data_IF_939270957342
#
_entry.id   IF_939270957342
#
_cell.length_a   1.000
_cell.length_b   1.000
_cell.length_c   1.000
_cell.angle_alpha   90.00
_cell.angle_beta   90.00
_cell.angle_gamma   90.00
#
_symmetry.space_group_name_H-M   'P 1'
#
loop_
_entity.id
_entity.type
_entity.pdbx_description
1 polymer ?
#
# COMPACT_ATOMS: atom_id res chain seq x y z
N UNK A 1 12.61 0.83 -13.29
CA UNK A 1 12.28 0.18 -14.25
C UNK A 1 11.72 -1.15 -13.38
N UNK A 2 11.17 -1.99 -13.49
CA UNK A 2 10.98 -3.72 -13.25
C UNK A 2 12.03 -4.55 -13.84
N UNK A 3 12.42 -5.46 -13.56
CA UNK A 3 12.61 -6.65 -14.72
C UNK A 3 11.40 -7.18 -15.24
N UNK A 4 11.36 -8.01 -16.55
CA UNK A 4 10.25 -8.32 -17.22
C UNK A 4 9.95 -9.40 -16.53
N UNK A 5 10.52 -10.25 -15.98
CA UNK A 5 10.31 -11.47 -14.70
C UNK A 5 9.56 -11.07 -13.59
N UNK A 6 10.20 -9.91 -12.98
CA UNK A 6 9.82 -9.63 -11.55
C UNK A 6 8.33 -8.85 -12.12
N UNK A 7 8.00 -8.33 -13.04
CA UNK A 7 6.85 -7.29 -13.19
C UNK A 7 5.79 -8.64 -13.47
N UNK A 8 5.76 -9.61 -14.20
CA UNK A 8 5.45 -11.19 -14.29
C UNK A 8 4.77 -11.52 -12.93
N UNK A 9 5.75 -12.09 -12.35
CA UNK A 9 5.28 -12.55 -10.97
C UNK A 9 4.33 -11.60 -10.37
N UNK A 10 4.67 -10.80 -10.07
CA UNK A 10 3.83 -9.62 -9.11
C UNK A 10 2.47 -9.36 -10.11
N UNK A 11 2.56 -9.20 -11.54
CA UNK A 11 0.95 -9.60 -11.97
C UNK A 11 0.33 -10.78 -11.45
N UNK A 12 0.89 -11.53 -11.83
CA UNK A 12 0.47 -13.22 -11.47
C UNK A 12 -0.03 -13.10 -10.07
N UNK A 13 0.77 -12.24 -8.89
CA UNK A 13 0.33 -12.33 -7.92
C UNK A 13 -0.77 -11.92 -7.48
N UNK A 14 -1.10 -10.42 -8.06
CA UNK A 14 -2.07 -9.36 -8.23
C UNK A 14 -3.54 -10.09 -8.17
N UNK A 15 -3.43 -11.06 -9.66
CA UNK A 15 -4.48 -11.50 -10.08
C UNK A 15 -4.63 -12.73 -9.08
N UNK A 16 -3.97 -13.02 -8.53
CA UNK A 16 -4.80 -13.98 -7.72
C UNK A 16 -5.11 -13.43 -6.31
N UNK A 17 -5.01 -11.95 -6.32
CA UNK A 17 -6.06 -11.13 -5.34
C UNK A 17 -7.39 -10.38 -5.80
N UNK A 18 -7.16 -10.94 -7.16
CA UNK A 18 -8.41 -9.81 -8.25
C UNK A 18 -8.57 -8.36 -7.83
N UNK A 19 -7.06 -8.38 -7.73
CA UNK A 19 -6.54 -6.91 -8.16
C UNK A 19 -6.02 -6.26 -9.19
N UNK A 20 -6.19 -7.50 -10.24
CA UNK A 20 -5.55 -7.51 -11.61
C UNK A 20 -6.55 -6.05 -11.96
N UNK A 21 -6.12 -5.48 -13.42
CA UNK A 21 -7.13 -3.96 -14.04
C UNK A 21 -8.29 -4.53 -14.37
N UNK A 22 -8.33 -5.88 -15.34
CA UNK A 22 -9.23 -6.26 -15.38
C UNK A 22 -10.74 -6.65 -14.01
N UNK A 23 -10.18 -7.19 -13.32
CA UNK A 23 -10.95 -7.30 -11.83
C UNK A 23 -11.22 -6.01 -11.10
N UNK A 24 -10.23 -4.77 -11.64
CA UNK A 24 -10.53 -3.65 -10.68
C UNK A 24 -11.50 -3.30 -11.61
N UNK A 25 -11.36 -2.85 -13.15
CA UNK A 25 -12.25 -2.42 -13.86
C UNK A 25 -14.03 -2.92 -13.36
N UNK A 26 -14.19 -4.23 -13.97
CA UNK A 26 -15.22 -5.17 -13.59
C UNK A 26 -16.17 -5.39 -12.34
N UNK A 27 -15.05 -4.70 -11.35
CA UNK A 27 -15.44 -5.16 -10.23
C UNK A 27 -16.66 -4.49 -9.89
N UNK A 28 -17.80 -4.63 -8.59
CA UNK A 28 -18.77 -4.33 -8.23
C UNK A 28 -18.35 -3.23 -7.09
N UNK A 29 -17.87 -3.10 -6.79
CA UNK A 29 -16.44 -2.16 -5.56
C UNK A 29 -15.55 -1.81 -5.98
N UNK A 30 -15.16 -0.29 -5.54
CA UNK A 30 -14.24 0.12 -6.15
C UNK A 30 -12.82 -0.28 -5.07
N UNK A 31 -11.53 -0.35 -6.01
CA UNK A 31 -10.88 -0.57 -4.35
C UNK A 31 -9.99 0.09 -4.36
N UNK A 32 -9.52 -0.09 -2.60
CA UNK A 32 -8.78 1.12 -2.17
C UNK A 32 -7.33 0.65 -1.68
N UNK A 33 -6.37 1.16 -2.26
CA UNK A 33 -5.11 1.37 -1.78
C UNK A 33 -5.04 1.96 -0.36
N UNK A 34 -4.60 1.52 0.60
CA UNK A 34 -4.58 2.12 2.12
C UNK A 34 -2.85 1.73 2.27
N UNK A 35 -2.07 2.91 2.72
CA UNK A 35 -0.80 2.96 2.71
C UNK A 35 -0.34 4.11 3.74
N UNK A 36 0.67 4.25 4.63
CA UNK A 36 1.29 4.83 5.24
C UNK A 36 1.97 5.80 4.79
N UNK A 37 1.72 7.05 4.60
CA UNK A 37 2.39 8.07 2.99
C UNK A 37 3.25 8.88 3.86
N UNK A 38 4.48 8.87 3.27
CA UNK A 38 5.20 10.23 3.39
C UNK A 38 5.21 11.14 2.01
N UNK A 39 5.92 10.35 1.49
CA UNK A 39 5.95 11.37 -0.10
C UNK A 39 4.79 10.63 -1.31
N UNK A 40 4.24 9.49 -0.56
CA UNK A 40 3.34 8.66 -1.80
C UNK A 40 3.78 8.20 -3.09
N UNK A 41 5.05 7.72 -3.12
CA UNK A 41 6.12 7.10 -3.71
C UNK A 41 5.78 5.80 -4.22
N UNK A 42 5.00 4.99 -3.35
CA UNK A 42 5.45 3.30 -3.13
C UNK A 42 3.67 3.43 -4.21
N UNK A 43 2.56 4.31 -3.63
CA UNK A 43 1.71 4.38 -3.85
C UNK A 43 1.75 4.76 -5.51
N UNK A 44 2.39 5.64 -5.86
CA UNK A 44 2.19 6.08 -7.46
C UNK A 44 3.36 5.01 -8.41
N UNK A 45 4.13 4.19 -8.04
CA UNK A 45 4.66 2.74 -8.48
C UNK A 45 3.80 1.79 -8.73
N UNK A 46 2.96 1.89 -7.83
CA UNK A 46 1.50 1.25 -7.97
C UNK A 46 0.53 1.27 -8.86
N UNK A 47 0.22 2.43 -9.09
CA UNK A 47 -0.70 3.08 -9.85
C UNK A 47 -0.01 2.57 -10.95
N UNK A 48 1.18 3.36 -11.19
CA UNK A 48 1.61 3.04 -12.29
C UNK A 48 1.95 1.76 -13.37
N UNK A 49 2.13 0.89 -12.12
CA UNK A 49 2.12 -0.17 -12.71
C UNK A 49 0.82 -1.21 -13.41
N UNK A 50 -0.24 -0.84 -12.59
CA UNK A 50 -1.48 -1.16 -12.74
C UNK A 50 -2.37 -0.74 -14.44
N UNK A 51 -1.93 1.16 -14.31
CA UNK A 51 -2.19 1.83 -15.57
C UNK A 51 -1.55 0.97 -16.84
N UNK A 52 -0.02 0.80 -16.70
CA UNK A 52 0.69 -0.04 -17.74
C UNK A 52 0.07 -1.46 -18.00
N UNK A 53 -0.30 -1.96 -17.19
CA UNK A 53 -1.11 -3.59 -17.35
C UNK A 53 -2.23 -3.28 -17.94
N UNK A 54 -2.83 -1.85 -17.38
CA UNK A 54 -4.03 -1.85 -18.12
C UNK A 54 -3.53 -1.85 -19.66
N UNK A 55 -2.99 -0.88 -20.31
CA UNK A 55 -2.50 -0.76 -21.77
C UNK A 55 -2.22 -1.90 -22.18
N UNK A 56 -1.55 -2.29 -21.37
CA UNK A 56 -0.67 -4.00 -21.94
C UNK A 56 -1.56 -5.11 -22.28
N UNK A 57 -3.03 -4.97 -21.80
CA UNK A 57 -4.41 -5.71 -21.80
C UNK A 57 -5.63 -4.55 -22.65
N UNK A 58 -4.92 -3.66 -22.97
CA UNK A 58 -6.02 -3.07 -24.39
C UNK A 58 -7.13 -2.45 -23.69
N UNK A 59 -7.20 -2.32 -22.07
CA UNK A 59 -8.23 -1.94 -21.07
C UNK A 59 -8.62 -0.12 -21.37
N UNK A 60 -9.32 -0.18 -21.12
CA UNK A 60 -9.52 1.51 -20.72
C UNK A 60 -9.11 1.87 -19.37
N UNK A 61 -7.77 3.05 -19.03
CA UNK A 61 -7.25 3.13 -18.22
C UNK A 61 -8.55 4.28 -16.99
N UNK A 62 -9.35 4.47 -17.75
CA UNK A 62 -10.50 5.32 -17.45
C UNK A 62 -11.45 4.56 -16.36
N UNK A 63 -11.37 3.22 -17.10
CA UNK A 63 -12.32 2.72 -16.21
C UNK A 63 -11.42 1.97 -14.94
N UNK A 64 -10.38 1.57 -14.95
CA UNK A 64 -9.57 1.39 -13.85
C UNK A 64 -9.42 2.49 -12.77
N UNK A 65 -8.85 3.63 -13.75
CA UNK A 65 -8.78 4.60 -12.33
C UNK A 65 -10.75 5.29 -11.54
N UNK A 66 -11.38 5.38 -12.30
CA UNK A 66 -12.72 5.52 -11.67
C UNK A 66 -13.11 4.42 -10.48
N UNK A 67 -12.06 3.28 -10.18
CA UNK A 67 -12.83 2.14 -9.58
C UNK A 67 -11.57 2.68 -8.21
N UNK A 68 -10.23 3.04 -8.70
CA UNK A 68 -9.26 3.11 -7.80
C UNK A 68 -10.01 4.27 -7.02
N UNK A 69 -9.13 4.19 -5.70
CA UNK A 69 -8.93 4.93 -4.47
C UNK A 69 -8.10 5.16 -3.30
N UNK A 70 -7.60 5.99 -3.23
CA UNK A 70 -6.55 5.76 -2.33
C UNK A 70 -6.93 6.52 -0.92
N UNK A 71 -6.20 5.56 -0.35
CA UNK A 71 -6.13 6.16 1.23
C UNK A 71 -4.65 6.54 1.87
N UNK A 72 -4.22 7.86 1.88
CA UNK A 72 -2.86 8.26 2.62
C UNK A 72 -3.20 8.15 3.99
N UNK A 73 -2.26 7.33 4.84
CA UNK A 73 -2.51 7.29 6.22
C UNK A 73 -1.48 8.31 6.45
N UNK A 74 -1.61 10.06 7.25
CA UNK A 74 -0.51 10.58 7.35
C UNK A 74 -0.22 10.58 9.53
N UNK A 75 0.68 11.40 9.62
CA UNK A 75 0.74 11.52 11.23
C UNK A 75 -0.02 13.02 10.96
N UNK A 76 -0.87 13.36 12.34
CA UNK A 76 -1.19 14.24 13.06
C UNK A 76 -0.38 14.97 13.04
N UNK A 77 -0.67 16.23 12.53
CA UNK A 77 0.70 17.74 12.86
C UNK A 77 -0.29 18.37 13.92
N UNK A 78 -1.30 18.96 13.78
CA UNK A 78 -2.02 19.82 14.59
C UNK A 78 -3.78 18.36 15.11
N UNK A 79 -4.61 19.86 15.91
CA UNK A 79 -5.64 18.93 16.63
C UNK A 79 -6.41 18.83 15.42
N UNK A 80 -6.56 19.47 14.60
CA UNK A 80 -7.42 18.77 13.43
C UNK A 80 -7.07 18.19 12.27
N UNK A 81 -7.76 16.63 12.42
CA UNK A 81 -7.20 15.72 11.30
C UNK A 81 -7.02 15.90 10.38
N UNK A 82 -7.43 16.99 9.51
CA UNK A 82 -7.12 17.36 7.91
C UNK A 82 -5.91 18.41 7.74
N UNK A 83 -5.60 18.48 8.76
CA UNK A 83 -4.32 19.81 8.83
C UNK A 83 -2.90 19.14 8.08
N UNK A 84 -2.38 18.25 7.45
CA UNK A 84 -1.90 17.59 6.66
C UNK A 84 -2.28 16.62 5.76
N UNK A 85 -2.51 17.32 4.34
CA UNK A 85 -3.01 16.48 3.36
C UNK A 85 -2.06 16.34 2.57
N UNK A 86 -1.55 14.77 2.47
CA UNK A 86 -0.05 14.15 1.72
C UNK A 86 -0.16 14.66 0.35
N UNK A 87 -1.85 15.00 -0.46
CA UNK A 87 -1.74 14.64 -1.98
C UNK A 87 -1.76 16.16 -2.35
N UNK A 88 -1.64 17.06 -0.72
CA UNK A 88 -1.07 18.62 -1.64
C UNK A 88 0.35 18.84 -1.91
N UNK A 89 1.08 17.83 -1.45
CA UNK A 89 2.28 18.34 -0.96
C UNK A 89 2.97 17.77 -2.35
N UNK A 90 4.11 18.70 -2.79
CA UNK A 90 4.82 18.98 -4.10
C UNK A 90 5.16 17.17 -4.78
N UNK A 91 5.42 16.66 -3.09
CA UNK A 91 5.88 15.49 -3.76
C UNK A 91 4.70 14.71 -4.27
N UNK A 92 3.51 14.70 -4.14
CA UNK A 92 2.26 14.33 -4.71
C UNK A 92 1.60 14.64 -6.05
N UNK A 93 2.37 15.70 -6.82
CA UNK A 93 2.13 16.21 -7.94
C UNK A 93 1.49 15.09 -9.01
N UNK A 94 1.92 13.91 -8.97
CA UNK A 94 1.93 12.81 -9.83
C UNK A 94 0.71 12.60 -10.33
N UNK A 95 -0.50 12.72 -9.04
CA UNK A 95 -1.66 12.53 -8.79
C UNK A 95 -2.52 13.35 -10.15
N UNK A 96 -2.04 14.46 -10.65
CA UNK A 96 -2.86 15.30 -11.44
C UNK A 96 -2.51 14.43 -12.59
N UNK A 97 -1.62 13.65 -13.00
CA UNK A 97 -1.72 12.91 -14.11
C UNK A 97 -2.42 11.66 -14.02
N UNK A 98 -3.55 11.39 -12.97
CA UNK A 98 -4.39 10.58 -13.28
C UNK A 98 -5.32 10.90 -12.22
N UNK A 99 -6.09 12.16 -13.42
CA UNK A 99 -7.54 12.47 -12.59
C UNK A 99 -8.41 11.37 -12.61
N UNK A 100 -9.57 11.52 -11.69
CA UNK A 100 -10.32 10.47 -11.34
C UNK A 100 -10.38 9.42 -10.34
N UNK A 101 -8.41 9.53 -10.07
CA UNK A 101 -8.21 8.50 -8.74
C UNK A 101 -8.63 9.66 -7.39
N UNK A 102 -9.82 8.64 -6.78
CA UNK A 102 -10.48 9.73 -5.82
C UNK A 102 -8.84 9.56 -4.32
N UNK A 103 -8.45 10.52 -3.95
CA UNK A 103 -7.31 10.31 -2.74
C UNK A 103 -7.77 11.16 -1.63
N UNK A 104 -7.50 10.25 -0.64
CA UNK A 104 -8.26 10.91 0.77
C UNK A 104 -7.07 10.72 1.73
N UNK A 105 -7.14 11.69 2.80
CA UNK A 105 -6.78 11.72 3.61
C UNK A 105 -6.96 11.22 5.20
N UNK A 106 -6.08 10.28 5.74
CA UNK A 106 -6.20 9.83 7.31
C UNK A 106 -5.31 10.08 8.21
N UNK A 107 -5.90 11.10 8.93
CA UNK A 107 -4.39 11.66 9.59
C UNK A 107 -4.12 10.92 11.17
N UNK A 108 -3.75 9.75 11.96
CA UNK A 108 -3.49 9.48 12.77
C UNK A 108 -2.43 9.98 13.93
N UNK A 109 -2.03 9.65 15.29
CA UNK A 109 -1.56 10.48 16.13
C UNK A 109 -0.11 10.05 15.94
N UNK A 110 1.05 10.76 16.27
CA UNK A 110 2.47 10.32 15.37
C UNK A 110 3.24 9.56 15.81
N UNK A 111 2.79 9.17 17.42
CA UNK A 111 3.85 8.11 18.04
C UNK A 111 3.21 6.37 17.14
N UNK A 112 1.84 6.44 16.94
CA UNK A 112 1.12 5.38 16.27
C UNK A 112 1.79 5.31 14.75
N UNK A 113 1.38 6.35 14.37
CA UNK A 113 2.30 6.38 12.54
C UNK A 113 3.92 6.02 12.60
N UNK A 114 4.57 7.03 13.33
CA UNK A 114 6.15 6.05 13.69
C UNK A 114 6.09 4.74 13.84
N UNK A 115 5.70 4.31 15.01
CA UNK A 115 5.80 2.34 15.39
C UNK A 115 5.38 1.75 13.89
N UNK A 116 4.21 2.58 13.35
CA UNK A 116 3.57 1.52 12.10
C UNK A 116 4.34 1.81 10.84
N UNK A 117 5.22 2.95 11.03
CA UNK A 117 6.12 3.14 9.30
C UNK A 117 7.45 2.87 10.21
N UNK A 118 8.30 2.79 11.38
CA UNK A 118 9.60 2.22 11.37
C UNK A 118 10.09 2.02 13.11
N UNK A 119 8.91 2.09 14.08
CA UNK A 119 9.52 1.74 15.34
C UNK A 119 9.03 -0.17 15.60
N UNK A 120 8.05 -0.39 14.63
CA UNK A 120 8.12 -1.67 14.76
C UNK A 120 8.85 -2.96 14.32
N UNK A 121 9.43 -3.77 14.72
CA UNK A 121 10.15 -5.09 14.28
C UNK A 121 9.18 -5.22 12.69
N UNK A 122 10.25 -5.43 12.21
CA UNK A 122 9.80 -6.11 10.65
C UNK A 122 10.40 -6.91 10.44
N UNK A 123 9.85 -7.91 9.61
CA UNK A 123 10.16 -9.52 9.19
C UNK A 123 11.38 -9.03 7.96
N UNK A 124 11.13 -8.11 7.06
CA UNK A 124 12.36 -7.31 5.62
C UNK A 124 12.35 -5.99 6.06
N UNK A 125 13.42 -5.52 5.75
CA UNK A 125 13.41 -4.08 5.53
C UNK A 125 12.76 -3.55 4.16
N UNK A 126 12.37 -2.40 3.74
CA UNK A 126 11.18 -1.64 2.48
C UNK A 126 12.59 -2.51 1.50
N UNK A 127 12.15 -2.39 0.82
CA UNK A 127 12.05 -3.01 -0.84
C UNK A 127 11.90 -2.00 -2.03
N UNK A 128 12.89 -2.00 -2.92
CA UNK A 128 12.96 -1.09 -4.04
C UNK A 128 11.85 -1.75 -4.86
N UNK A 129 11.26 -0.83 -5.69
CA UNK A 129 9.93 -1.36 -6.45
C UNK A 129 10.58 -2.70 -7.39
N UNK A 130 12.13 -2.59 -7.48
CA UNK A 130 12.69 -3.73 -8.74
C UNK A 130 12.86 -5.39 -7.99
N UNK A 131 12.55 -4.99 -6.60
CA UNK A 131 12.56 -6.32 -5.75
C UNK A 131 11.53 -7.18 -4.74
N UNK A 132 10.47 -6.45 -5.81
CA UNK A 132 9.19 -6.93 -5.63
C UNK A 132 8.82 -8.23 -6.49
N UNK A 133 8.36 -9.15 -5.85
CA UNK A 133 8.02 -10.64 -6.47
C UNK A 133 9.30 -10.92 -7.30
N UNK A 134 10.68 -10.73 -6.32
CA UNK A 134 11.74 -11.52 -7.08
C UNK A 134 11.70 -13.19 -6.99
N UNK A 135 11.54 -13.38 -8.20
CA UNK A 135 11.76 -14.74 -8.87
C UNK A 135 12.73 -15.69 -8.00
N UNK A 136 14.14 -15.00 -7.46
CA UNK A 136 15.37 -15.78 -7.34
C UNK A 136 15.43 -15.90 -5.86
N UNK A 137 14.25 -15.56 -4.57
CA UNK A 137 14.09 -15.42 -3.26
C UNK A 137 12.89 -17.07 -3.62
N UNK A 138 13.87 -17.99 -3.15
CA UNK A 138 12.98 -18.96 -2.70
C UNK A 138 12.67 -19.33 -1.59
N UNK A 139 13.52 -18.51 -0.62
CA UNK A 139 13.24 -18.76 0.71
C UNK A 139 12.77 -17.33 1.59
N UNK A 140 12.57 -17.08 2.84
CA UNK A 140 12.38 -15.86 3.61
C UNK A 140 14.11 -16.01 4.14
N UNK A 141 14.92 -14.77 4.40
CA UNK A 141 16.23 -14.92 5.04
C UNK A 141 15.80 -14.96 6.28
N UNK A 142 16.77 -16.15 6.96
CA UNK A 142 16.61 -16.46 8.55
C UNK A 142 17.61 -15.61 9.40
N UNK A 143 16.95 -14.64 9.55
CA UNK A 143 17.57 -13.60 10.91
C UNK A 143 16.97 -13.46 11.85
N UNK A 144 17.31 -13.65 13.05
CA UNK A 144 17.09 -13.12 13.95
C UNK A 144 15.95 -12.01 14.47
N UNK A 145 15.67 -10.97 13.67
CA UNK A 145 15.15 -10.13 13.53
C UNK A 145 13.53 -10.55 13.16
N UNK A 146 13.76 -12.00 12.65
CA UNK A 146 12.05 -12.22 11.56
C UNK A 146 11.66 -13.03 13.29
N UNK A 147 12.01 -13.23 13.82
CA UNK A 147 11.52 -14.00 15.06
C UNK A 147 10.95 -13.34 15.58
N UNK A 148 11.66 -12.27 16.35
CA UNK A 148 11.13 -11.17 17.09
C UNK A 148 10.15 -10.31 16.21
N UNK A 149 10.06 -10.33 14.85
CA UNK A 149 8.46 -9.54 14.23
C UNK A 149 7.88 -10.21 14.33
N UNK A 150 8.34 -11.92 13.76
CA UNK A 150 6.80 -13.26 14.13
C UNK A 150 6.09 -13.05 15.78
N UNK A 151 7.35 -12.68 16.69
CA UNK A 151 6.76 -13.03 18.31
C UNK A 151 6.03 -11.52 18.55
N UNK A 152 5.91 -10.55 17.75
CA UNK A 152 5.26 -9.15 17.97
C UNK A 152 3.95 -9.26 17.04
N UNK A 153 3.94 -9.81 16.13
CA UNK A 153 2.99 -9.84 15.24
C UNK A 153 1.98 -10.94 15.86
N UNK A 154 2.14 -12.16 16.74
CA UNK A 154 1.59 -13.04 17.05
C UNK A 154 0.64 -12.06 18.22
N UNK A 155 2.11 -11.20 19.48
CA UNK A 155 1.05 -11.12 20.48
C UNK A 155 -0.15 -9.38 20.05
N UNK A 156 0.52 -8.83 18.91
CA UNK A 156 -0.98 -8.07 18.39
C UNK A 156 -2.26 -8.44 17.88
N UNK A 157 -1.89 -9.79 17.25
CA UNK A 157 -3.10 -10.40 16.84
C UNK A 157 -3.73 -11.02 18.09
N UNK A 158 -3.05 -11.79 19.27
CA UNK A 158 -3.51 -12.38 20.45
C UNK A 158 -4.21 -11.25 21.10
N UNK A 159 -3.44 -10.62 21.16
CA UNK A 159 -4.31 -8.84 21.97
C UNK A 159 -5.53 -8.34 21.27
N UNK A 160 -5.36 -8.40 20.19
CA UNK A 160 -6.35 -7.81 19.25
C UNK A 160 -7.82 -8.50 19.06
N UNK A 161 -7.54 -10.00 19.80
CA UNK A 161 -8.73 -10.86 19.96
C UNK A 161 -9.44 -10.80 20.99
N UNK A 162 -8.98 -10.21 22.09
CA UNK A 162 -9.60 -10.53 23.23
C UNK A 162 -10.72 -8.68 23.45
N UNK A 163 -12.25 -9.46 23.86
CA UNK A 163 -13.20 -8.41 23.58
C UNK A 163 -12.78 -7.04 24.86
N UNK A 164 -12.66 -7.13 25.55
CA UNK A 164 -11.82 -5.65 26.40
C UNK A 164 -11.26 -5.41 25.68
N UNK A 165 -10.16 -5.44 24.69
CA UNK A 165 -9.44 -4.58 24.23
C UNK A 165 -10.34 -4.02 22.53
N UNK A 166 -10.78 -4.56 21.56
CA UNK A 166 -12.44 -4.67 21.08
C UNK A 166 -13.02 -3.04 21.41
N UNK A 167 -13.46 -3.25 22.93
CA UNK A 167 -14.19 -2.41 22.99
C UNK A 167 -13.69 -1.10 23.45
N UNK A 168 -12.62 -1.07 23.48
CA UNK A 168 -11.64 0.50 23.51
C UNK A 168 -11.80 1.16 22.73
N UNK A 169 -11.51 0.76 21.23
CA UNK A 169 -11.58 1.38 19.72
C UNK A 169 -13.57 1.59 19.65
#
# INVERSE_FOLDING_TARGET
>A
RLATETRLAFRDHLETLEMGPRAIAAGPWPVAIVDLVHSGGTIRDFVDLLLRWADDLRLDRAAVRRRLRIVGVTYRTKSSPNTRRWQQAASAAWLDEYPRIAAKNVSIPGRLWAYLGNDQPKVTPSHPPWRWADPTAAEPDRHPWHLLALRHAVRVFDRGRQPAERERF
#
